data_IF_547517444685
#
_entry.id   IF_547517444685
#
_cell.length_a   1.000
_cell.length_b   1.000
_cell.length_c   1.000
_cell.angle_alpha   90.00
_cell.angle_beta   90.00
_cell.angle_gamma   90.00
#
_symmetry.space_group_name_H-M   'P 1'
#
loop_
_entity.id
_entity.type
_entity.pdbx_description
1 polymer ?
#
# COMPACT_ATOMS: atom_id res chain seq x y z
N UNK A 1 -16.69 -2.05 31.65
CA UNK A 1 -15.64 -0.87 30.89
C UNK A 1 -15.05 -1.62 29.77
N UNK A 2 -15.43 -2.21 29.12
CA UNK A 2 -14.50 -2.70 28.03
C UNK A 2 -14.04 -2.61 26.92
N UNK A 3 -12.84 -2.20 26.61
CA UNK A 3 -11.89 -1.83 25.53
C UNK A 3 -11.73 -2.94 24.36
N UNK A 4 -11.33 -2.63 23.74
CA UNK A 4 -10.57 -3.48 22.47
C UNK A 4 -9.75 -4.21 23.07
N UNK A 5 -9.02 -3.95 24.52
CA UNK A 5 -8.27 -4.58 24.77
C UNK A 5 -8.53 -5.65 26.13
N UNK A 6 -9.58 -6.13 26.40
CA UNK A 6 -10.41 -7.01 27.40
C UNK A 6 -9.92 -8.49 26.71
N UNK A 7 -9.31 -8.88 25.03
CA UNK A 7 -9.27 -9.77 24.66
C UNK A 7 -7.86 -10.28 23.96
N UNK A 8 -6.92 -9.25 24.44
CA UNK A 8 -5.69 -9.10 23.62
C UNK A 8 -5.47 -8.61 22.33
N UNK A 9 -4.81 -8.99 21.24
CA UNK A 9 -4.37 -8.60 20.18
C UNK A 9 -3.78 -10.03 19.28
N UNK A 10 -4.27 -10.78 18.27
CA UNK A 10 -3.77 -10.95 16.91
C UNK A 10 -2.55 -10.16 15.87
N UNK A 11 -1.39 -10.76 15.52
CA UNK A 11 -0.72 -9.95 14.77
C UNK A 11 0.52 -11.12 13.55
N UNK A 12 -0.25 -10.08 12.40
CA UNK A 12 0.08 -10.97 11.17
C UNK A 12 1.28 -9.72 10.57
N UNK A 13 2.44 -10.36 10.33
CA UNK A 13 3.86 -9.84 10.25
C UNK A 13 4.58 -10.40 8.99
N UNK A 14 4.93 -9.92 8.02
CA UNK A 14 5.99 -10.06 6.86
C UNK A 14 7.30 -9.60 7.42
N UNK A 15 8.15 -10.22 7.84
CA UNK A 15 9.73 -10.07 8.48
C UNK A 15 10.30 -9.06 7.78
N UNK A 16 10.41 -9.05 6.67
CA UNK A 16 11.32 -9.20 6.08
C UNK A 16 11.17 -9.09 4.44
N UNK A 17 10.40 -7.95 4.46
CA UNK A 17 9.87 -8.10 2.44
C UNK A 17 11.02 -7.41 2.26
N UNK A 18 11.67 -7.62 0.59
CA UNK A 18 12.65 -7.45 -0.32
C UNK A 18 13.65 -8.12 0.43
N UNK A 19 13.92 -9.27 1.20
CA UNK A 19 14.70 -10.34 1.39
C UNK A 19 15.88 -10.20 0.46
N UNK A 20 14.92 -11.00 -0.69
CA UNK A 20 15.86 -10.90 -2.12
C UNK A 20 16.85 -10.27 -2.17
N UNK A 21 16.72 -9.15 -2.33
CA UNK A 21 17.70 -7.78 -2.58
C UNK A 21 18.33 -7.15 -1.40
N UNK A 22 18.52 -7.92 -0.25
CA UNK A 22 19.42 -7.33 0.26
C UNK A 22 20.79 -7.04 0.15
N UNK A 23 21.56 -8.01 -0.74
CA UNK A 23 22.68 -8.39 -1.11
C UNK A 23 23.00 -6.74 -2.16
N UNK A 24 21.52 -6.39 -2.79
CA UNK A 24 21.71 -5.33 -3.90
C UNK A 24 21.86 -3.70 -3.27
N UNK A 25 21.74 -4.07 -1.67
CA UNK A 25 21.88 -3.40 -0.85
C UNK A 25 20.76 -2.18 -1.18
N UNK A 26 19.71 -2.37 -1.77
CA UNK A 26 18.16 -1.72 -1.70
C UNK A 26 17.67 -1.98 -0.66
N UNK A 27 16.46 -0.76 -0.32
CA UNK A 27 16.01 -0.42 0.68
C UNK A 27 15.17 -1.88 0.73
N UNK A 28 14.89 -2.35 2.35
CA UNK A 28 14.39 -3.26 2.37
C UNK A 28 13.05 -3.25 3.95
N UNK A 29 12.39 -4.05 4.23
CA UNK A 29 11.34 -3.66 5.37
C UNK A 29 10.61 -4.86 6.16
N UNK A 30 10.10 -4.43 7.01
CA UNK A 30 9.17 -5.28 7.47
C UNK A 30 7.99 -4.84 7.68
N UNK A 31 6.51 -5.31 7.55
CA UNK A 31 5.48 -5.16 7.88
C UNK A 31 4.48 -5.53 8.71
N UNK A 32 3.70 -5.21 9.43
CA UNK A 32 2.83 -5.79 10.36
C UNK A 32 1.36 -4.99 10.14
N UNK A 33 0.16 -5.96 10.42
CA UNK A 33 -1.11 -5.40 10.98
C UNK A 33 -1.51 -5.98 12.46
N UNK A 34 -2.35 -5.35 13.00
CA UNK A 34 -2.91 -5.40 14.71
C UNK A 34 -3.92 -5.74 14.80
N UNK A 35 -4.89 -6.78 15.00
CA UNK A 35 -6.21 -6.97 15.09
C UNK A 35 -6.73 -6.97 16.38
N UNK A 36 -7.77 -6.77 17.34
CA UNK A 36 -8.34 -6.96 18.16
C UNK A 36 -8.82 -8.48 18.49
N UNK A 37 -8.48 -9.40 19.49
CA UNK A 37 -8.75 -10.61 20.24
C UNK A 37 -7.59 -11.61 19.34
N UNK A 38 -8.35 -12.88 19.09
CA UNK A 38 -8.01 -14.09 18.94
C UNK A 38 -7.55 -14.69 17.28
N UNK A 39 -8.24 -13.63 16.73
CA UNK A 39 -8.72 -13.74 15.12
C UNK A 39 -7.63 -13.18 13.92
N UNK A 40 -7.25 -14.36 12.90
CA UNK A 40 -6.82 -13.56 11.47
C UNK A 40 -7.16 -14.11 10.81
N UNK A 41 -8.38 -14.57 10.81
CA UNK A 41 -9.05 -15.12 9.68
C UNK A 41 -10.79 -14.83 10.02
N UNK A 42 -11.32 -14.64 9.09
CA UNK A 42 -13.00 -14.03 9.14
C UNK A 42 -12.84 -12.67 9.40
N UNK A 43 -11.52 -11.70 9.56
CA UNK A 43 -11.44 -10.31 9.61
C UNK A 43 -11.18 -9.73 8.11
N UNK A 44 -11.48 -8.70 8.45
CA UNK A 44 -10.91 -7.86 6.66
C UNK A 44 -10.04 -6.60 7.59
N UNK A 45 -9.38 -5.96 6.67
CA UNK A 45 -8.21 -4.91 6.83
C UNK A 45 -8.56 -3.91 7.94
N UNK A 46 -9.72 -3.46 7.86
CA UNK A 46 -10.88 -3.00 8.47
C UNK A 46 -10.88 -2.46 9.72
N UNK A 47 -10.69 -3.78 10.61
CA UNK A 47 -10.80 -4.53 11.75
C UNK A 47 -8.99 -4.59 12.68
N UNK A 48 -8.61 -3.63 11.38
CA UNK A 48 -7.22 -3.45 12.66
C UNK A 48 -7.09 -2.34 13.14
N UNK A 49 -6.34 -2.58 14.53
CA UNK A 49 -6.78 -1.22 15.73
C UNK A 49 -5.16 -0.55 15.60
N UNK A 50 -4.14 -1.37 14.44
CA UNK A 50 -2.64 -0.86 13.87
C UNK A 50 -2.35 -1.45 12.77
N UNK A 51 -1.79 -0.74 12.25
CA UNK A 51 -0.60 -1.52 11.02
C UNK A 51 0.55 -0.43 11.29
N UNK A 52 1.77 -1.33 10.72
CA UNK A 52 3.36 -0.43 10.76
C UNK A 52 4.20 -1.12 9.53
N UNK A 53 5.32 -0.22 9.07
CA UNK A 53 6.23 -0.40 8.88
C UNK A 53 7.53 -0.50 9.21
N UNK A 54 8.60 -1.23 9.28
CA UNK A 54 10.06 -0.89 9.73
C UNK A 54 10.54 -0.76 7.97
N UNK A 55 11.25 0.80 7.83
CA UNK A 55 12.05 0.46 6.77
C UNK A 55 13.86 0.98 7.04
N UNK A 56 14.07 -0.14 6.05
CA UNK A 56 15.94 -0.34 6.44
C UNK A 56 16.61 -0.04 5.21
N UNK A 57 16.46 1.22 5.51
CA UNK A 57 17.48 1.89 4.16
C UNK A 57 19.03 2.94 4.87
N UNK A 58 19.03 3.62 4.14
CA UNK A 58 20.16 4.87 4.93
C UNK A 58 19.49 5.04 6.20
N UNK A 59 18.22 5.43 6.55
CA UNK A 59 17.88 5.71 7.72
C UNK A 59 16.96 4.39 8.05
N UNK A 60 16.77 4.50 9.34
CA UNK A 60 15.76 3.26 9.66
C UNK A 60 14.86 4.21 10.49
N UNK A 61 13.43 3.94 9.37
CA UNK A 61 12.43 4.54 10.38
C UNK A 61 11.00 3.94 10.49
N UNK A 62 10.30 4.03 11.43
CA UNK A 62 9.00 3.10 11.73
C UNK A 62 7.89 4.44 11.31
N UNK A 63 6.62 3.50 10.61
CA UNK A 63 5.77 4.28 10.10
C UNK A 63 4.55 3.41 10.42
N UNK A 64 3.70 4.39 10.91
CA UNK A 64 2.27 3.72 11.91
C UNK A 64 1.53 4.20 11.47
N UNK A 65 -0.04 3.87 11.26
CA UNK A 65 -1.03 3.96 11.58
C UNK A 65 -1.89 3.73 12.47
N UNK A 66 -2.90 4.35 13.42
CA UNK A 66 -3.26 3.88 14.42
C UNK A 66 -5.17 4.15 13.86
N UNK A 67 -5.91 3.53 13.78
CA UNK A 67 -7.56 3.33 13.67
C UNK A 67 -8.03 4.35 14.42
N UNK A 68 -8.93 5.37 13.91
CA UNK A 68 -9.66 6.35 14.19
C UNK A 68 -9.00 7.59 14.70
N UNK A 69 -7.71 7.46 14.68
CA UNK A 69 -6.29 8.33 15.05
C UNK A 69 -6.02 9.22 13.29
N UNK A 70 -6.22 10.24 13.45
CA UNK A 70 -5.71 10.55 12.16
C UNK A 70 -4.48 10.42 11.97
N UNK A 71 -3.90 10.40 10.16
CA UNK A 71 -2.74 10.29 9.88
C UNK A 71 -2.10 9.16 9.74
N UNK A 72 -1.12 8.75 9.31
CA UNK A 72 0.04 8.23 9.21
C UNK A 72 1.41 9.05 9.47
N UNK A 73 2.36 8.36 10.59
CA UNK A 73 3.41 8.78 11.00
C UNK A 73 4.81 8.56 11.34
N UNK A 74 5.84 8.69 10.44
CA UNK A 74 6.94 8.57 10.74
C UNK A 74 7.81 8.89 11.81
N UNK A 75 8.27 7.68 12.11
CA UNK A 75 9.34 8.36 13.21
C UNK A 75 10.65 8.07 12.60
N UNK A 76 11.86 8.29 12.91
CA UNK A 76 13.14 8.29 12.93
C UNK A 76 14.13 7.84 14.09
N UNK A 77 15.26 6.45 13.83
CA UNK A 77 15.75 5.88 14.82
C UNK A 77 16.61 7.00 15.08
N UNK A 78 16.93 7.58 15.85
CA UNK A 78 18.02 7.92 16.36
C UNK A 78 19.49 7.39 17.04
N UNK A 79 20.99 7.48 17.12
CA UNK A 79 21.98 6.84 17.65
C UNK A 79 21.71 6.27 19.20
N UNK A 80 20.82 6.98 19.79
CA UNK A 80 20.50 7.27 21.20
C UNK A 80 19.89 5.68 21.71
N UNK A 81 19.01 5.21 20.42
CA UNK A 81 17.76 3.62 20.10
C UNK A 81 16.54 4.78 20.21
N UNK A 82 16.60 5.94 20.37
CA UNK A 82 14.56 6.69 20.75
C UNK A 82 13.92 7.22 19.25
N UNK A 83 13.12 6.45 19.16
CA UNK A 83 12.35 6.88 18.02
C UNK A 83 11.64 8.44 18.37
N UNK A 84 12.37 8.95 17.27
CA UNK A 84 11.48 10.48 17.32
C UNK A 84 10.63 10.68 16.14
N UNK A 85 9.61 11.18 16.25
CA UNK A 85 8.36 11.71 15.54
C UNK A 85 8.80 12.53 14.45
N UNK A 86 8.84 12.73 13.30
CA UNK A 86 9.68 13.42 12.30
C UNK A 86 8.35 13.85 10.94
N UNK A 87 7.25 12.85 10.72
CA UNK A 87 6.64 13.50 9.83
C UNK A 87 5.09 12.60 10.25
N UNK A 88 3.71 13.53 9.80
CA UNK A 88 2.73 13.76 9.66
C UNK A 88 2.18 13.47 8.09
N UNK A 89 1.54 12.54 7.60
CA UNK A 89 0.56 12.51 6.46
C UNK A 89 -0.75 12.16 6.64
N UNK A 90 -1.54 13.34 5.83
CA UNK A 90 -2.90 13.16 6.12
C UNK A 90 -3.90 13.37 4.79
N UNK A 91 -3.12 13.53 3.84
CA UNK A 91 -3.61 13.42 2.32
C UNK A 91 -2.56 13.31 1.51
N UNK A 92 -2.54 12.34 0.22
CA UNK A 92 -1.81 12.16 -0.72
C UNK A 92 -2.75 12.57 -1.91
N UNK A 93 -1.46 13.83 -2.47
CA UNK A 93 -2.35 14.15 -3.59
C UNK A 93 -1.81 14.03 -5.04
N UNK A 94 -2.61 14.61 -6.09
CA UNK A 94 -2.43 14.23 -7.25
C UNK A 94 -1.11 14.28 -7.68
N UNK A 95 -0.43 13.29 -8.19
CA UNK A 95 1.26 13.65 -8.84
C UNK A 95 1.36 12.68 -9.79
N UNK A 96 2.63 13.16 -11.00
CA UNK A 96 3.50 12.30 -11.60
C UNK A 96 4.33 11.46 -11.50
N UNK A 97 4.16 10.32 -10.67
CA UNK A 97 4.67 9.29 -9.92
C UNK A 97 4.53 8.08 -10.13
N UNK A 98 4.74 6.56 -11.09
CA UNK A 98 4.28 5.62 -10.58
C UNK A 98 5.73 4.34 -10.49
N UNK A 99 5.13 3.33 -9.93
CA UNK A 99 5.47 2.20 -8.98
C UNK A 99 5.04 0.95 -10.07
N UNK A 100 5.36 0.44 -10.81
CA UNK A 100 4.51 -0.93 -11.59
C UNK A 100 5.30 -2.20 -11.07
N UNK A 101 4.04 -2.42 -9.88
CA UNK A 101 4.69 -4.14 -9.58
C UNK A 101 4.39 -5.26 -10.37
N UNK A 102 4.97 -5.70 -10.71
CA UNK A 102 4.68 -7.22 -11.60
C UNK A 102 4.31 -6.73 -13.60
N UNK A 103 5.23 -6.28 -13.33
CA UNK A 103 5.03 -5.33 -15.05
C UNK A 103 5.13 -6.39 -16.76
N UNK A 104 5.51 -7.37 -15.89
CA UNK A 104 5.68 -8.35 -17.31
C UNK A 104 4.45 -9.38 -17.18
N UNK A 105 3.32 -8.67 -16.63
CA UNK A 105 1.79 -8.91 -16.77
C UNK A 105 1.01 -8.36 -18.31
N UNK A 106 1.74 -6.76 -18.27
CA UNK A 106 1.40 -6.30 -19.64
C UNK A 106 1.46 -6.83 -21.13
N UNK A 107 2.11 -8.06 -21.15
CA UNK A 107 2.07 -8.50 -22.17
C UNK A 107 1.06 -9.26 -22.33
N UNK A 108 -0.11 -9.88 -21.09
CA UNK A 108 -0.86 -10.38 -21.62
C UNK A 108 -2.12 -9.86 -21.06
N UNK A 109 -1.78 -8.73 -20.42
CA UNK A 109 -3.28 -8.28 -19.65
C UNK A 109 -3.49 -6.71 -20.72
N UNK A 110 -3.80 -6.64 -21.91
CA UNK A 110 -3.98 -5.35 -22.63
C UNK A 110 -4.30 -4.05 -22.05
N UNK A 111 -5.23 -4.62 -20.91
CA UNK A 111 -5.78 -3.20 -19.69
C UNK A 111 -4.62 -2.69 -19.05
N UNK A 112 -3.68 -3.26 -18.62
CA UNK A 112 -3.09 -2.83 -18.02
C UNK A 112 -2.07 -2.05 -18.69
N UNK A 113 -1.79 -2.84 -19.61
CA UNK A 113 -0.16 -2.18 -20.72
C UNK A 113 -1.19 -0.68 -21.14
N UNK A 114 -2.38 -0.69 -21.20
CA UNK A 114 -3.40 0.40 -21.29
C UNK A 114 -2.58 1.28 -20.40
N UNK A 115 -2.41 1.29 -18.98
CA UNK A 115 -2.84 1.99 -18.05
C UNK A 115 -0.97 2.15 -17.98
N UNK A 116 0.08 1.82 -17.69
CA UNK A 116 1.22 1.96 -17.78
C UNK A 116 1.87 2.87 -18.75
N UNK A 117 1.10 2.51 -20.69
CA UNK A 117 1.37 3.73 -21.21
C UNK A 117 0.76 5.17 -21.03
N UNK A 118 -0.66 5.18 -20.28
CA UNK A 118 -1.24 6.12 -19.77
C UNK A 118 0.44 7.30 -19.19
N UNK A 119 0.80 6.38 -17.86
CA UNK A 119 2.17 6.64 -17.56
C UNK A 119 2.75 7.38 -17.91
N UNK A 120 3.86 6.48 -19.27
CA UNK A 120 4.64 6.44 -20.11
C UNK A 120 4.80 8.05 -20.73
N UNK A 121 3.30 8.02 -21.50
CA UNK A 121 3.61 9.30 -22.67
C UNK A 121 3.00 10.11 -21.83
N UNK A 122 2.29 10.29 -20.21
CA UNK A 122 2.23 11.71 -19.65
C UNK A 122 3.35 12.03 -18.50
N UNK A 123 4.73 11.62 -18.72
CA UNK A 123 5.93 11.55 -18.19
C UNK A 123 6.14 11.62 -16.63
N UNK A 124 5.58 10.29 -16.37
CA UNK A 124 5.42 10.23 -15.09
C UNK A 124 6.71 9.26 -14.65
N UNK A 125 7.08 9.97 -13.05
CA UNK A 125 8.78 9.56 -12.76
C UNK A 125 8.12 8.10 -12.28
N UNK A 126 8.90 6.88 -12.81
CA UNK A 126 9.08 5.77 -12.71
C UNK A 126 10.12 5.55 -11.19
N UNK A 127 10.15 4.79 -10.51
CA UNK A 127 10.15 4.43 -9.04
C UNK A 127 9.91 3.02 -8.86
N UNK A 128 10.48 1.83 -8.82
CA UNK A 128 9.97 1.18 -8.26
C UNK A 128 11.18 0.12 -8.00
N UNK A 129 11.40 -0.41 -6.69
CA UNK A 129 12.15 -1.84 -6.37
C UNK A 129 12.05 -2.98 -6.37
N UNK A 130 10.93 -3.57 -6.49
CA UNK A 130 10.41 -4.49 -5.88
C UNK A 130 9.90 -5.37 -4.18
N UNK A 131 10.61 -4.28 -3.69
CA UNK A 131 9.99 -4.18 -2.19
C UNK A 131 8.43 -3.46 -1.99
N UNK A 132 7.77 -3.98 -1.59
CA UNK A 132 6.49 -3.29 -1.35
C UNK A 132 6.54 -2.30 -0.07
N UNK A 133 7.40 -2.66 1.22
CA UNK A 133 7.91 -1.42 1.89
C UNK A 133 8.43 0.11 1.26
N UNK A 134 9.66 0.20 0.44
CA UNK A 134 9.95 1.15 -0.51
C UNK A 134 8.78 1.90 -1.36
N UNK A 135 8.79 0.84 -1.91
CA UNK A 135 7.82 1.17 -3.27
C UNK A 135 6.45 1.26 -2.72
N UNK A 136 5.60 1.52 -1.37
CA UNK A 136 4.73 1.90 -0.85
C UNK A 136 5.13 3.26 0.10
N UNK A 137 6.22 2.92 0.61
CA UNK A 137 6.42 4.44 1.78
C UNK A 137 7.29 5.50 0.58
N UNK A 138 7.19 5.33 -0.19
CA UNK A 138 7.11 6.49 -1.09
C UNK A 138 6.30 7.63 -1.46
N UNK A 139 5.07 6.98 -1.56
CA UNK A 139 3.55 7.56 -1.62
C UNK A 139 3.41 8.38 -0.79
N UNK A 140 3.46 7.69 0.79
CA UNK A 140 2.90 8.27 1.77
C UNK A 140 3.70 9.44 1.93
N UNK A 141 5.09 9.62 1.85
CA UNK A 141 6.24 10.40 1.91
C UNK A 141 6.17 11.60 1.08
N UNK A 142 6.29 11.26 -0.05
CA UNK A 142 5.72 12.12 -1.54
C UNK A 142 4.44 12.48 -1.64
N UNK A 143 3.45 11.91 -0.44
CA UNK A 143 2.02 12.66 -0.95
C UNK A 143 1.38 12.58 -2.23
N UNK A 144 2.09 11.49 -2.81
CA UNK A 144 1.69 11.53 -4.26
C UNK A 144 2.16 10.16 -5.06
N UNK A 145 1.24 10.11 -5.97
CA UNK A 145 1.52 8.93 -6.86
C UNK A 145 0.36 7.51 -6.08
N UNK A 146 1.13 6.40 -7.21
CA UNK A 146 0.42 5.40 -7.27
C UNK A 146 1.57 4.09 -8.15
N UNK A 147 1.03 3.07 -6.63
CA UNK A 147 1.44 1.73 -6.83
C UNK A 147 0.55 0.53 -7.41
N UNK A 148 0.95 0.18 -8.22
CA UNK A 148 0.49 -1.24 -8.64
C UNK A 148 0.51 -2.24 -8.98
N UNK A 149 -0.28 -3.26 -8.96
CA UNK A 149 1.11 -5.04 -8.62
C UNK A 149 -0.88 -5.26 -8.93
N UNK A 150 -0.52 -6.21 -11.09
CA UNK A 150 -1.48 -6.81 -11.61
C UNK A 150 -1.44 -7.88 -12.03
N UNK A 151 -2.36 -8.82 -12.00
CA UNK A 151 -2.02 -10.15 -12.32
C UNK A 151 -2.48 -10.20 -14.16
N UNK A 152 -2.18 -11.49 -14.60
CA UNK A 152 -2.31 -11.92 -15.67
C UNK A 152 -2.88 -13.45 -16.15
N UNK A 153 -3.32 -13.80 -17.45
CA UNK A 153 -3.34 -15.38 -17.33
C UNK A 153 -2.31 -16.03 -17.10
N UNK A 154 -0.89 -15.29 -17.40
CA UNK A 154 0.69 -15.93 -17.40
C UNK A 154 1.26 -15.96 -15.60
N UNK A 155 0.79 -14.93 -15.45
CA UNK A 155 1.05 -14.14 -13.94
C UNK A 155 -0.02 -13.82 -12.68
N UNK A 156 0.78 -14.45 -11.89
CA UNK A 156 -0.27 -14.69 -10.51
C UNK A 156 0.00 -13.55 -9.27
N UNK A 157 -1.37 -13.40 -8.78
CA UNK A 157 -0.90 -12.66 -7.51
C UNK A 157 -0.14 -13.17 -6.58
N UNK A 158 1.26 -12.43 -6.40
CA UNK A 158 2.38 -12.53 -5.49
C UNK A 158 1.79 -11.95 -3.68
N UNK A 159 1.20 -11.18 -3.84
CA UNK A 159 0.91 -10.28 -2.44
C UNK A 159 -0.42 -11.14 -1.14
N UNK A 160 0.53 -11.10 -0.63
CA UNK A 160 -0.93 -11.75 0.48
C UNK A 160 -1.36 -10.94 1.18
N UNK A 161 -2.91 -11.25 1.57
CA UNK A 161 -3.72 -10.02 1.97
C UNK A 161 -3.37 -9.78 3.18
N UNK A 162 -3.43 -10.91 4.21
CA UNK A 162 -2.94 -10.55 5.63
C UNK A 162 -2.13 -10.29 6.16
N UNK A 163 -0.38 -10.66 5.64
CA UNK A 163 0.49 -10.24 5.91
C UNK A 163 0.97 -8.63 5.38
N UNK A 164 0.45 -8.20 3.96
CA UNK A 164 0.69 -7.21 3.13
C UNK A 164 -0.06 -5.95 3.13
N UNK A 165 -0.83 -6.71 1.93
CA UNK A 165 -1.80 -5.57 1.58
C UNK A 165 -2.99 -4.99 2.43
N UNK A 166 -3.32 -5.82 3.50
CA UNK A 166 -3.77 -5.15 4.56
C UNK A 166 -3.40 -3.96 5.15
N UNK A 167 -2.21 -4.50 5.81
CA UNK A 167 -1.55 -3.77 6.62
C UNK A 167 -1.02 -2.21 6.14
N UNK A 168 -0.60 -2.77 5.06
CA UNK A 168 0.18 -1.47 4.04
C UNK A 168 -1.51 -0.45 3.58
N UNK A 169 -2.72 -1.15 3.18
CA UNK A 169 -4.26 -0.73 3.14
C UNK A 169 -4.63 -0.08 4.11
N UNK A 170 -4.10 0.27 5.29
CA UNK A 170 -4.70 1.17 6.41
C UNK A 170 -3.72 2.58 6.35
N UNK A 171 -2.48 1.80 6.20
CA UNK A 171 -1.04 2.91 6.22
C UNK A 171 -1.55 3.48 5.12
N UNK A 172 -2.06 3.72 4.37
CA UNK A 172 -2.25 4.66 3.33
C UNK A 172 -3.61 5.62 3.12
N UNK A 173 -4.96 4.41 3.48
CA UNK A 173 -6.35 5.40 4.00
C UNK A 173 -6.42 6.08 5.32
N UNK A 174 -5.46 5.55 5.97
CA UNK A 174 -5.11 6.87 7.37
C UNK A 174 -4.57 8.11 6.69
N UNK A 175 -3.48 7.89 5.51
CA UNK A 175 -2.48 8.89 5.02
C UNK A 175 -3.70 9.68 4.16
N UNK A 176 -4.52 9.40 3.90
CA UNK A 176 -5.42 10.34 2.99
C UNK A 176 -5.38 9.67 1.76
N UNK A 177 -4.84 8.52 1.52
CA UNK A 177 -4.97 7.84 0.26
C UNK A 177 -5.92 6.97 0.07
N UNK A 178 -5.44 6.23 -1.07
CA UNK A 178 -7.05 4.93 -1.27
C UNK A 178 -6.09 3.59 -1.59
N UNK A 179 -6.72 3.05 -1.80
CA UNK A 179 -6.47 1.40 -1.77
C UNK A 179 -7.51 0.85 -2.82
N UNK A 180 -7.27 0.04 -3.79
CA UNK A 180 -8.08 -1.16 -4.40
C UNK A 180 -7.57 -1.92 -4.86
N UNK A 181 -8.15 -3.18 -4.79
CA UNK A 181 -7.93 -5.18 -5.73
C UNK A 181 -8.50 -4.59 -7.02
N UNK A 182 -9.03 -3.50 -7.61
CA UNK A 182 -10.06 -3.31 -8.91
C UNK A 182 -11.35 -2.98 -8.70
N UNK A 183 -12.27 -3.49 -7.80
CA UNK A 183 -13.42 -3.23 -7.48
C UNK A 183 -13.71 -2.59 -5.48
N UNK A 184 -12.82 -3.12 -4.63
CA UNK A 184 -13.15 -3.05 -3.61
C UNK A 184 -12.08 -2.09 -3.06
N UNK A 185 -12.00 -1.38 -1.85
CA UNK A 185 -11.05 -1.49 -0.97
C UNK A 185 -10.11 -2.46 -0.43
N UNK A 186 -8.93 -2.57 -0.28
CA UNK A 186 -8.31 -4.25 0.31
C UNK A 186 -8.53 -4.17 1.50
N UNK A 187 -8.94 -2.99 2.41
CA UNK A 187 -9.56 -3.28 3.50
C UNK A 187 -10.65 -3.81 3.58
N UNK A 188 -11.78 -3.86 2.87
CA UNK A 188 -13.31 -4.67 2.95
C UNK A 188 -12.87 -6.04 2.42
N UNK A 189 -12.00 -6.20 2.16
CA UNK A 189 -11.95 -8.11 1.56
C UNK A 189 -11.29 -8.85 2.86
N UNK A 190 -12.58 -9.41 3.23
CA UNK A 190 -11.98 -10.73 4.03
C UNK A 190 -11.41 -11.48 3.67
N UNK A 191 -10.74 -11.83 4.91
CA UNK A 191 -9.24 -12.81 4.97
C UNK A 191 -9.65 -14.25 5.27
N UNK A 192 -9.99 -15.11 4.44
CA UNK A 192 -10.58 -16.37 4.74
C UNK A 192 -9.54 -17.28 5.02
N UNK A 193 -8.68 -17.24 4.28
CA UNK A 193 -7.15 -18.00 4.13
C UNK A 193 -5.75 -17.26 4.76
N UNK A 194 -4.97 -17.07 5.79
CA UNK A 194 -3.63 -17.13 5.51
C UNK A 194 -3.14 -16.71 4.82
N UNK A 195 -3.34 -17.68 3.51
CA UNK A 195 -2.24 -17.48 2.04
C UNK A 195 -3.42 -16.41 0.94
N UNK A 196 -4.52 -16.24 1.39
CA UNK A 196 -5.08 -15.79 0.48
C UNK A 196 -4.50 -14.35 -0.16
N UNK A 197 -4.62 -14.50 -1.56
CA UNK A 197 -3.24 -13.06 -2.44
C UNK A 197 -4.32 -12.36 -3.07
N UNK A 198 -4.06 -10.86 -3.33
CA UNK A 198 -4.70 -10.02 -4.22
C UNK A 198 -3.80 -8.88 -5.32
N UNK A 199 -4.43 -8.93 -6.33
CA UNK A 199 -3.40 -7.50 -6.75
C UNK A 199 -4.20 -6.51 -6.02
N UNK A 200 -3.50 -5.37 -6.02
CA UNK A 200 -3.55 -4.56 -5.62
C UNK A 200 -2.90 -2.95 -6.35
N UNK A 201 -3.87 -1.80 -5.73
CA UNK A 201 -3.17 -0.67 -6.22
C UNK A 201 -3.27 0.42 -4.88
N UNK A 202 -2.25 0.91 -4.55
CA UNK A 202 -2.25 2.50 -3.12
C UNK A 202 -1.56 3.82 -4.06
N UNK A 203 -2.75 4.71 -4.18
CA UNK A 203 -2.13 6.12 -4.61
C UNK A 203 -3.07 7.40 -3.97
N UNK A 204 -3.25 7.83 -4.66
CA UNK A 204 -4.10 9.23 -5.17
C UNK A 204 -4.81 9.05 -5.70
N UNK A 205 -6.21 9.73 -5.38
CA UNK A 205 -7.39 9.40 -5.24
C UNK A 205 -8.26 9.22 -6.90
N UNK A 206 -7.69 9.79 -7.99
CA UNK A 206 -7.75 9.64 -9.29
C UNK A 206 -6.70 8.98 -10.18
N UNK A 207 -5.55 8.77 -9.82
CA UNK A 207 -4.76 7.50 -9.91
C UNK A 207 -5.29 6.31 -9.29
N UNK A 208 -6.31 5.74 -8.35
CA UNK A 208 -7.23 4.90 -8.48
C UNK A 208 -8.26 4.48 -8.95
N UNK A 209 -9.22 6.23 -9.29
CA UNK A 209 -9.78 6.16 -10.26
C UNK A 209 -9.83 5.30 -11.69
N UNK A 210 -8.58 5.98 -11.77
CA UNK A 210 -7.85 5.91 -13.19
C UNK A 210 -7.77 3.80 -13.22
N UNK A 211 -6.83 3.45 -12.39
CA UNK A 211 -6.61 1.92 -12.16
C UNK A 211 -8.26 1.02 -12.42
N UNK A 212 -8.93 1.75 -11.40
CA UNK A 212 -10.60 1.02 -11.56
C UNK A 212 -11.20 1.36 -13.23
N UNK A 213 -11.12 2.33 -13.74
CA UNK A 213 -11.78 2.32 -15.04
C UNK A 213 -10.90 1.83 -16.09
N UNK A 214 -9.56 1.67 -15.98
CA UNK A 214 -8.73 1.18 -16.69
C UNK A 214 -8.57 -0.37 -17.05
N UNK A 215 -8.40 -0.98 -15.89
CA UNK A 215 -8.72 -2.56 -16.05
C UNK A 215 -9.90 -3.27 -16.12
N UNK A 216 -11.76 -2.34 -14.96
CA UNK A 216 -12.74 -3.24 -15.15
C UNK A 216 -14.01 -2.23 -15.63
N UNK A 217 -13.77 -0.90 -16.20
CA UNK A 217 -14.40 -0.29 -17.53
C UNK A 217 -15.25 0.73 -16.56
N UNK A 218 -15.08 0.74 -14.97
CA UNK A 218 -15.74 1.67 -13.76
C UNK A 218 -14.79 1.70 -13.05
N UNK A 219 -15.14 3.42 -11.97
CA UNK A 219 -14.62 3.13 -11.34
C UNK A 219 -15.91 3.14 -9.88
N UNK A 220 -15.48 2.76 -8.51
CA UNK A 220 -16.68 2.84 -7.66
C UNK A 220 -16.28 4.17 -6.67
N UNK A 221 -15.00 4.69 -6.92
CA UNK A 221 -15.39 5.97 -6.60
C UNK A 221 -15.58 7.38 -7.05
N UNK A 222 -15.98 7.93 -7.31
CA UNK A 222 -16.21 9.56 -7.56
C UNK A 222 -15.23 10.18 -8.07
N UNK A 223 -15.24 10.41 -9.38
CA UNK A 223 -14.48 11.67 -9.73
C UNK A 223 -13.93 12.83 -9.41
N UNK A 224 -12.57 13.57 -8.81
CA UNK A 224 -11.92 14.71 -8.93
C UNK A 224 -11.53 15.10 -10.00
N UNK A 225 -10.76 16.27 -10.14
CA UNK A 225 -10.32 17.16 -10.91
C UNK A 225 -8.78 16.35 -11.23
N UNK A 226 -8.17 15.77 -12.63
CA UNK A 226 -6.96 14.83 -12.34
C UNK A 226 -6.07 16.11 -12.59
N UNK A 227 -4.47 16.20 -12.10
CA UNK A 227 -3.72 16.75 -12.91
C UNK A 227 -3.16 16.39 -14.22
N UNK A 228 -3.50 17.51 -14.94
CA UNK A 228 -3.25 17.39 -16.49
C UNK A 228 -4.41 17.38 -16.81
N UNK A 229 -5.93 18.22 -16.46
CA UNK A 229 -6.81 18.02 -17.35
C UNK A 229 -6.96 19.33 -17.85
N UNK A 230 -6.09 19.99 -17.72
CA UNK A 230 -6.03 21.68 -18.08
C UNK A 230 -4.24 21.36 -19.23
N UNK A 231 -4.24 22.04 -20.46
CA UNK A 231 -3.78 22.61 -21.09
C UNK A 231 -3.05 20.90 -22.04
#
# INVERSE_FOLDING_TARGET
MGGPAEGGFSVAFDPLDGSSIVDTNFTVGTIFGVWPGDKLTGVTGRDQVAAAMGIYGPRTTYVIAIKDFPGTHEFLLLDEGKWQHVKETTEIGEGKMFSPGNLRATFDNPDYDKLINYYVKQKYTLRYTGGMVPDVNQIIVKEKGIFTNVTSPSSKAKLRLLFEVAPLGLLIENAGGYSSDGKISVLDKVINNLDDRTQVAYGSKNEIIRFEETLYGSSRLKGGVPVGAAA
#
